data_IF_999286401983
#
_entry.id   IF_999286401983
#
_cell.length_a   1.000
_cell.length_b   1.000
_cell.length_c   1.000
_cell.angle_alpha   90.00
_cell.angle_beta   90.00
_cell.angle_gamma   90.00
#
_symmetry.space_group_name_H-M   'P 1'
#
loop_
_entity.id
_entity.type
_entity.pdbx_description
1 polymer ?
#
# COMPACT_ATOMS: atom_id res chain seq x y z
N UNK A 1 14.58 18.22 -5.26
CA UNK A 1 13.40 17.76 -5.92
C UNK A 1 12.97 18.86 -7.56
N UNK A 2 12.46 18.59 -8.63
CA UNK A 2 12.26 19.73 -9.47
C UNK A 2 10.79 19.75 -9.35
N UNK A 3 9.96 21.04 -9.30
CA UNK A 3 8.93 21.33 -9.22
C UNK A 3 7.84 20.56 -9.96
N UNK A 4 8.22 19.61 -11.10
CA UNK A 4 7.03 19.02 -11.41
C UNK A 4 7.04 17.57 -11.45
N UNK A 5 8.18 16.97 -10.41
CA UNK A 5 8.01 16.13 -9.79
C UNK A 5 6.82 16.02 -8.58
N UNK A 6 7.32 16.92 -8.40
CA UNK A 6 6.05 17.27 -7.08
C UNK A 6 5.01 17.31 -7.14
N UNK A 7 4.61 18.28 -8.62
CA UNK A 7 3.08 17.95 -8.76
C UNK A 7 2.54 16.65 -9.09
N UNK A 8 3.73 15.92 -10.04
CA UNK A 8 3.15 14.30 -10.17
C UNK A 8 2.74 13.80 -8.91
N UNK A 9 3.60 14.07 -8.27
CA UNK A 9 3.67 12.68 -6.73
C UNK A 9 2.35 13.16 -5.93
N UNK A 10 1.66 15.04 -6.01
CA UNK A 10 0.71 14.94 -5.44
C UNK A 10 -0.35 14.39 -6.28
N UNK A 11 -0.38 14.02 -8.03
CA UNK A 11 -1.34 13.98 -8.69
C UNK A 11 -2.10 12.07 -8.04
N UNK A 12 -0.42 11.68 -7.96
CA UNK A 12 -0.95 10.27 -7.44
C UNK A 12 -1.21 9.81 -6.18
N UNK A 13 -1.01 10.54 -5.17
CA UNK A 13 -1.57 10.37 -4.10
C UNK A 13 -3.02 10.75 -4.03
N UNK A 14 -3.61 12.27 -4.94
CA UNK A 14 -5.35 12.32 -4.61
C UNK A 14 -5.35 11.58 -5.95
N UNK A 15 -5.36 10.92 -6.85
CA UNK A 15 -5.55 10.11 -7.47
C UNK A 15 -6.17 8.69 -6.90
N UNK A 16 -4.76 8.00 -6.18
CA UNK A 16 -5.31 7.06 -5.28
C UNK A 16 -6.42 7.03 -3.58
N UNK A 17 -6.38 8.31 -3.59
CA UNK A 17 -6.74 8.70 -2.51
C UNK A 17 -8.36 9.20 -2.47
N UNK A 18 -8.55 9.41 -3.88
CA UNK A 18 -9.94 9.69 -4.43
C UNK A 18 -10.81 8.65 -5.20
N UNK A 19 -10.03 7.54 -5.84
CA UNK A 19 -10.44 5.96 -6.09
C UNK A 19 -9.49 4.72 -6.14
N UNK A 20 -9.32 4.62 -5.01
CA UNK A 20 -8.71 3.78 -4.41
C UNK A 20 -9.05 2.18 -5.15
N UNK A 21 -7.37 1.66 -5.30
CA UNK A 21 -7.98 0.71 -6.67
C UNK A 21 -7.62 -0.67 -5.41
N UNK A 22 -8.21 -1.86 -5.45
CA UNK A 22 -8.76 -2.63 -4.79
C UNK A 22 -8.93 -2.76 -3.36
N UNK A 23 -10.34 -1.66 -3.76
CA UNK A 23 -11.33 -0.87 -2.75
C UNK A 23 -12.09 -2.09 -2.70
N UNK A 24 -12.81 -2.14 -1.42
CA UNK A 24 -14.22 -3.11 -1.20
C UNK A 24 -13.59 -4.71 -0.59
N UNK A 25 -14.43 -5.53 -0.67
CA UNK A 25 -14.43 -6.81 0.10
C UNK A 25 -13.99 -7.97 -0.81
N UNK A 26 -13.24 -8.86 -0.21
CA UNK A 26 -12.92 -9.98 -0.73
C UNK A 26 -13.75 -11.13 0.04
N UNK A 27 -15.16 -11.82 -0.40
CA UNK A 27 -15.98 -12.57 0.53
C UNK A 27 -15.22 -14.17 0.87
N UNK A 28 -14.02 -14.61 -0.37
CA UNK A 28 -13.24 -15.63 -0.08
C UNK A 28 -11.93 -15.32 0.00
N UNK A 29 -11.77 -14.40 1.00
CA UNK A 29 -10.09 -14.39 1.76
C UNK A 29 -9.97 -15.54 2.89
N UNK A 30 -8.41 -15.77 2.65
CA UNK A 30 -8.11 -16.58 3.46
C UNK A 30 -7.68 -16.43 4.96
N UNK A 31 -7.37 -14.53 5.12
CA UNK A 31 -6.71 -14.09 6.24
C UNK A 31 -7.60 -12.52 6.04
N UNK A 32 -8.14 -12.03 7.17
CA UNK A 32 -8.31 -11.11 7.18
C UNK A 32 -7.76 -10.03 8.55
N UNK A 33 -7.43 -8.84 8.40
CA UNK A 33 -6.56 -8.61 9.69
C UNK A 33 -7.06 -6.94 9.35
N UNK A 34 -7.00 -6.25 10.61
CA UNK A 34 -7.91 -4.92 10.88
C UNK A 34 -6.10 -4.34 11.78
N UNK A 35 -6.66 -2.90 11.01
CA UNK A 35 -5.42 -2.24 12.18
C UNK A 35 -5.61 -0.36 11.69
N UNK A 36 -5.52 0.06 13.20
CA UNK A 36 -5.85 1.59 13.08
C UNK A 36 -4.88 2.23 13.49
N UNK A 37 -5.08 3.45 12.87
CA UNK A 37 -4.08 5.12 13.55
C UNK A 37 -5.21 5.61 13.94
N UNK A 38 -5.41 5.68 15.87
CA UNK A 38 -6.26 6.49 16.29
C UNK A 38 -5.61 7.89 16.45
N UNK A 39 -4.46 8.47 15.89
CA UNK A 39 -3.74 9.56 16.02
C UNK A 39 -4.46 10.49 15.34
N UNK A 40 -4.37 9.77 13.63
CA UNK A 40 -5.29 10.59 12.83
C UNK A 40 -7.22 10.05 12.31
N UNK A 41 -7.08 8.89 13.28
CA UNK A 41 -8.97 8.37 13.36
C UNK A 41 -8.72 7.69 11.88
N UNK A 42 -7.73 7.19 11.27
CA UNK A 42 -7.81 6.15 10.22
C UNK A 42 -8.03 4.51 10.89
N UNK A 43 -8.82 4.27 9.76
CA UNK A 43 -9.04 2.33 10.14
C UNK A 43 -8.76 1.83 8.80
N UNK A 44 -8.13 0.78 8.92
CA UNK A 44 -8.03 -0.35 7.38
C UNK A 44 -7.71 -1.64 7.68
N UNK A 45 -9.22 -2.18 7.19
CA UNK A 45 -8.91 -4.20 6.52
C UNK A 45 -8.68 -4.23 5.59
N UNK A 46 -7.56 -5.21 5.81
CA UNK A 46 -7.23 -5.90 4.68
C UNK A 46 -7.81 -7.13 4.51
N UNK A 47 -7.78 -7.33 3.59
CA UNK A 47 -8.62 -9.29 3.46
C UNK A 47 -7.59 -9.84 2.15
N UNK A 48 -6.83 -10.73 2.32
CA UNK A 48 -6.00 -11.45 1.58
C UNK A 48 -6.49 -12.61 0.78
N UNK A 49 -5.61 -13.31 -0.13
CA UNK A 49 -6.19 -15.00 -0.47
C UNK A 49 -4.68 -15.20 -1.01
N UNK A 50 -4.93 -16.44 -0.96
CA UNK A 50 -3.18 -17.31 -1.47
C UNK A 50 -3.83 -17.59 -2.61
N UNK A 51 -2.62 -18.07 -3.49
CA UNK A 51 -2.74 -19.03 -4.56
C UNK A 51 -2.52 -20.37 -4.22
N UNK A 52 -2.42 -21.70 -4.34
CA UNK A 52 -1.71 -23.08 -4.42
C UNK A 52 -0.05 -23.25 -4.25
N UNK A 53 0.75 -21.60 -4.63
CA UNK A 53 1.86 -22.11 -4.62
C UNK A 53 2.59 -20.90 -3.20
N UNK A 54 1.26 -20.42 -2.68
CA UNK A 54 1.56 -19.59 -1.49
C UNK A 54 2.28 -18.30 -2.01
N UNK A 55 1.52 -17.25 -3.30
CA UNK A 55 1.72 -15.85 -3.44
C UNK A 55 0.34 -15.44 -3.27
N UNK A 56 0.86 -14.08 -2.90
CA UNK A 56 -0.49 -13.38 -3.02
C UNK A 56 -1.69 -13.12 -4.43
N UNK A 57 -2.51 -14.23 -4.01
CA UNK A 57 -3.51 -13.66 -5.47
C UNK A 57 -4.68 -12.73 -5.58
N UNK A 58 -4.42 -12.28 -4.73
CA UNK A 58 -5.78 -11.38 -4.24
C UNK A 58 -5.51 -10.53 -2.96
N UNK A 59 -5.99 -9.59 -2.83
CA UNK A 59 -5.99 -8.75 -2.14
C UNK A 59 -6.17 -7.52 -1.94
N UNK A 60 -7.45 -7.34 -0.98
CA UNK A 60 -8.56 -5.79 -1.21
C UNK A 60 -8.44 -5.27 -0.13
N UNK A 61 -8.68 -3.76 0.14
CA UNK A 61 -8.75 -3.29 1.56
C UNK A 61 -10.14 -2.52 1.66
N UNK A 62 -10.37 -1.99 2.75
CA UNK A 62 -12.02 -1.29 3.11
C UNK A 62 -11.41 -0.43 4.39
N UNK A 63 -12.55 0.23 4.68
CA UNK A 63 -11.90 0.93 5.61
C UNK A 63 -11.88 2.87 5.55
N UNK A 64 -11.40 3.73 6.21
CA UNK A 64 -11.87 4.99 6.19
C UNK A 64 -10.15 5.34 6.54
N UNK A 65 -9.54 6.57 6.14
CA UNK A 65 -8.66 7.45 7.14
C UNK A 65 -8.42 8.70 5.39
N UNK A 66 -7.47 9.49 6.27
CA UNK A 66 -6.71 10.79 5.56
C UNK A 66 -6.16 10.30 4.31
N UNK A 67 -6.07 10.71 3.22
CA UNK A 67 -5.65 11.12 1.93
C UNK A 67 -4.60 10.24 1.44
N UNK A 68 -3.28 9.89 2.80
CA UNK A 68 -1.97 10.17 2.93
C UNK A 68 -2.45 8.01 3.41
N UNK A 69 -3.49 7.95 4.13
CA UNK A 69 -3.91 6.72 4.59
C UNK A 69 -4.14 5.80 3.72
N UNK A 70 -5.34 6.24 2.89
CA UNK A 70 -5.66 5.93 1.36
C UNK A 70 -5.25 5.42 0.49
N UNK A 71 -4.52 6.29 0.08
CA UNK A 71 -3.17 6.11 -1.09
C UNK A 71 -2.33 5.27 -0.72
N UNK A 72 -1.80 5.40 0.60
CA UNK A 72 -0.99 4.37 0.89
C UNK A 72 -1.64 3.07 0.78
N UNK A 73 -2.87 2.66 1.34
CA UNK A 73 -3.04 1.43 1.25
C UNK A 73 -3.50 0.78 0.17
N UNK A 74 -4.08 2.14 -1.02
CA UNK A 74 -4.07 1.72 -2.69
C UNK A 74 -3.18 1.03 -2.98
N UNK A 75 -1.97 2.16 -3.35
CA UNK A 75 -0.53 1.40 -3.92
C UNK A 75 -0.47 0.32 -3.45
N UNK A 76 0.34 -0.18 -2.00
CA UNK A 76 0.26 -1.34 -1.23
C UNK A 76 -0.29 -2.51 -1.83
N UNK A 77 -1.77 -2.17 -2.23
CA UNK A 77 -2.43 -3.56 -2.47
C UNK A 77 -2.06 -3.87 -4.02
N UNK A 78 -1.62 -2.56 -4.82
CA UNK A 78 -1.47 -2.94 -6.46
C UNK A 78 0.09 -3.27 -6.28
N UNK A 79 1.11 -3.43 -5.46
CA UNK A 79 2.02 -3.55 -5.72
C UNK A 79 2.61 -5.09 -5.16
N UNK A 80 1.96 -5.29 -3.95
CA UNK A 80 1.98 -6.15 -2.60
C UNK A 80 1.35 -7.71 -3.98
N UNK A 81 0.03 -7.66 -4.80
CA UNK A 81 -0.41 -8.73 -5.59
C UNK A 81 0.80 -9.29 -6.02
N UNK A 82 0.20 -10.46 -6.50
CA UNK A 82 0.98 -11.72 -6.96
C UNK A 82 1.92 -11.38 -7.00
N UNK A 83 2.76 -10.93 -5.33
CA UNK A 83 4.08 -11.61 -5.38
C UNK A 83 4.14 -12.64 -3.82
N UNK A 84 5.44 -13.25 -4.00
CA UNK A 84 5.53 -14.25 -2.76
C UNK A 84 5.60 -13.59 -1.80
N UNK A 85 5.44 -14.54 -0.39
CA UNK A 85 5.58 -14.03 0.94
C UNK A 85 7.19 -13.20 1.39
N UNK A 86 8.35 -13.97 0.56
CA UNK A 86 9.54 -13.34 0.35
C UNK A 86 9.96 -12.03 -0.23
N UNK A 87 9.27 -12.06 -1.11
CA UNK A 87 9.15 -10.74 -2.04
C UNK A 87 7.93 -9.10 -1.29
N UNK A 88 7.17 -9.45 -0.93
CA UNK A 88 6.25 -9.14 0.25
C UNK A 88 7.13 -8.37 1.67
N UNK A 89 8.14 -9.39 2.20
CA UNK A 89 8.52 -9.23 3.34
C UNK A 89 9.70 -7.89 3.29
N UNK A 90 10.61 -8.08 1.95
CA UNK A 90 11.28 -7.37 1.31
C UNK A 90 11.16 -6.07 0.67
N UNK A 91 9.82 -5.91 0.30
CA UNK A 91 8.63 -4.25 -0.01
C UNK A 91 8.62 -3.84 1.57
N UNK A 92 8.17 -4.65 2.20
CA UNK A 92 7.67 -4.16 3.62
C UNK A 92 9.08 -3.47 4.20
N UNK A 93 10.23 -4.26 4.41
CA UNK A 93 11.23 -3.53 5.13
C UNK A 93 11.85 -2.27 3.83
N UNK A 94 11.99 -2.45 2.90
CA UNK A 94 12.52 -1.17 1.97
C UNK A 94 11.43 -0.05 1.98
N UNK A 95 9.94 -0.34 2.11
CA UNK A 95 9.46 1.03 2.39
C UNK A 95 9.27 1.50 4.26
N UNK A 96 9.68 0.19 5.13
CA UNK A 96 9.36 0.53 6.46
C UNK A 96 10.73 1.65 6.64
N UNK A 97 12.05 1.37 6.17
CA UNK A 97 13.34 1.89 6.00
C UNK A 97 12.90 3.65 5.44
N UNK A 98 12.41 3.36 4.43
CA UNK A 98 11.96 4.86 3.37
C UNK A 98 11.38 5.56 4.56
N UNK A 99 10.53 5.12 5.29
CA UNK A 99 9.10 6.23 6.10
C UNK A 99 9.62 6.42 7.74
N UNK A 100 10.50 5.99 7.99
CA UNK A 100 10.93 6.08 9.52
C UNK A 100 12.55 6.21 9.66
N UNK A 101 13.64 6.02 8.53
CA UNK A 101 14.88 6.10 8.94
C UNK A 101 15.57 6.50 7.50
N UNK A 102 16.85 7.88 7.88
CA UNK A 102 17.70 8.65 6.93
C UNK A 102 18.20 8.07 5.73
N UNK A 103 17.78 7.04 4.63
CA UNK A 103 18.46 6.59 3.16
C UNK A 103 18.04 7.87 1.99
N UNK A 104 18.66 8.27 1.61
CA UNK A 104 18.30 9.40 0.09
C UNK A 104 17.47 8.47 -0.87
N UNK A 105 17.61 7.23 -1.03
CA UNK A 105 17.45 6.45 -2.32
C UNK A 105 16.79 5.02 -2.06
N UNK A 106 15.76 5.52 -2.27
CA UNK A 106 14.32 4.14 -2.25
C UNK A 106 14.70 3.39 -3.46
N UNK A 107 14.61 1.97 -2.71
CA UNK A 107 14.38 1.20 -4.15
C UNK A 107 13.60 1.10 -5.69
N UNK A 108 13.73 0.94 -6.61
CA UNK A 108 13.55 1.08 -7.59
C UNK A 108 12.00 -0.16 -7.77
N UNK A 109 12.22 -0.94 -7.08
CA UNK A 109 11.13 -2.40 -6.84
C UNK A 109 9.66 -1.61 -6.06
N UNK A 110 9.67 -0.37 -5.51
CA UNK A 110 9.03 0.41 -4.61
C UNK A 110 8.09 1.02 -5.35
N UNK A 111 8.23 1.43 -6.83
CA UNK A 111 7.69 1.98 -8.18
C UNK A 111 6.88 3.64 -7.24
N UNK A 112 5.51 3.63 -7.37
CA UNK A 112 5.16 4.81 -7.10
C UNK A 112 5.00 4.44 -5.84
N UNK A 113 5.00 3.56 -4.80
CA UNK A 113 5.16 4.05 -2.74
C UNK A 113 6.34 4.52 -2.81
N UNK A 114 7.31 4.92 -3.59
CA UNK A 114 8.51 5.72 -3.51
C UNK A 114 7.89 7.58 -2.85
N UNK A 115 6.60 7.88 -3.24
CA UNK A 115 5.77 9.73 -3.08
C UNK A 115 5.08 9.10 -2.11
N UNK A 116 5.05 8.00 -0.72
CA UNK A 116 4.43 8.21 0.09
C UNK A 116 5.34 8.65 1.54
#
# INVERSE_FOLDING_TARGET
MSPEIEELYQEVILDHSRRPRNFGDLPDAAVRVHGDNPACGDEIHLSVKFDGGGSLHDIKFTGHGCAISQASASLMTMKVKGKSRAEVMEMLDAFHNLVTDATNEAPKTLGDLRVM
#
